data_IF_729071623134
#
_entry.id   IF_729071623134
#
_cell.length_a   1.000
_cell.length_b   1.000
_cell.length_c   1.000
_cell.angle_alpha   90.00
_cell.angle_beta   90.00
_cell.angle_gamma   90.00
#
_symmetry.space_group_name_H-M   'P 1'
#
loop_
_entity.id
_entity.type
_entity.pdbx_description
1 polymer ?
#
# COMPACT_ATOMS: atom_id res chain seq x y z
N UNK A 1 4.14 -35.75 -5.61
CA UNK A 1 3.60 -34.52 -4.82
C UNK A 1 4.37 -33.55 -4.44
N UNK A 2 4.43 -32.70 -4.72
CA UNK A 2 5.40 -31.27 -3.52
C UNK A 2 4.41 -30.22 -3.42
N UNK A 3 4.61 -30.27 -2.14
CA UNK A 3 3.55 -28.90 -1.34
C UNK A 3 4.41 -27.68 -1.93
N UNK A 4 2.88 -27.11 -1.88
CA UNK A 4 2.96 -25.62 -2.52
C UNK A 4 3.48 -24.26 -1.31
N UNK A 5 4.44 -24.03 -2.01
CA UNK A 5 5.29 -22.81 -0.65
C UNK A 5 4.74 -21.55 -0.76
N UNK A 6 3.64 -20.81 -0.44
CA UNK A 6 3.27 -19.42 -0.10
C UNK A 6 4.39 -19.24 0.44
N UNK A 7 5.37 -18.66 0.28
CA UNK A 7 6.51 -18.29 0.80
C UNK A 7 6.53 -16.17 1.31
N UNK A 8 5.77 -15.84 1.93
CA UNK A 8 6.25 -14.44 2.77
C UNK A 8 7.71 -14.38 3.15
N UNK A 9 9.01 -14.04 3.00
CA UNK A 9 10.33 -13.66 2.57
C UNK A 9 10.80 -12.73 3.90
N UNK A 10 11.09 -12.95 5.21
CA UNK A 10 11.07 -12.60 6.12
C UNK A 10 12.94 -11.75 5.81
N UNK A 11 13.11 -11.39 5.92
CA UNK A 11 14.54 -10.77 5.67
C UNK A 11 15.05 -10.63 7.33
N UNK A 12 16.25 -11.62 7.47
CA UNK A 12 16.90 -11.23 8.68
C UNK A 12 18.42 -10.78 8.57
N UNK A 13 18.55 -9.20 8.97
CA UNK A 13 19.70 -8.48 8.79
C UNK A 13 20.29 -9.04 10.20
N UNK A 14 21.93 -8.92 9.09
CA UNK A 14 23.25 -9.69 9.41
C UNK A 14 23.90 -10.87 9.56
N UNK A 15 24.16 -11.14 8.31
CA UNK A 15 25.49 -12.43 7.98
C UNK A 15 25.46 -12.34 6.29
N UNK A 16 26.76 -12.47 5.95
CA UNK A 16 27.07 -12.49 4.75
C UNK A 16 26.29 -13.73 4.14
N UNK A 17 25.09 -13.20 3.22
CA UNK A 17 24.56 -14.62 2.93
C UNK A 17 24.75 -14.79 1.14
N UNK A 18 25.41 -15.69 0.55
CA UNK A 18 25.45 -15.58 -0.46
C UNK A 18 24.22 -15.17 -1.39
N UNK A 19 24.31 -14.53 -2.53
CA UNK A 19 23.60 -13.76 -2.93
C UNK A 19 22.36 -14.78 -3.44
N UNK A 20 21.66 -14.89 -3.27
CA UNK A 20 20.30 -15.82 -4.36
C UNK A 20 19.53 -15.09 -4.60
N UNK A 21 19.01 -15.57 -5.84
CA UNK A 21 17.93 -14.75 -6.20
C UNK A 21 16.87 -16.10 -7.26
N UNK A 22 15.26 -15.33 -6.58
CA UNK A 22 14.30 -15.88 -7.23
C UNK A 22 14.16 -15.13 -8.42
N UNK A 23 13.87 -15.80 -9.56
CA UNK A 23 13.93 -15.51 -10.82
C UNK A 23 12.74 -16.14 -11.50
N UNK A 24 11.66 -15.02 -12.02
CA UNK A 24 10.51 -15.42 -12.39
C UNK A 24 10.53 -15.41 -14.08
N UNK A 25 10.36 -16.12 -14.62
CA UNK A 25 9.77 -15.89 -16.43
C UNK A 25 8.76 -14.99 -16.17
N UNK A 26 8.83 -14.19 -17.13
CA UNK A 26 7.23 -13.43 -17.36
C UNK A 26 7.35 -13.44 -18.89
N UNK A 27 6.14 -13.95 -19.58
CA UNK A 27 5.86 -14.28 -20.98
C UNK A 27 5.08 -12.89 -21.44
N UNK A 28 4.60 -12.73 -22.38
CA UNK A 28 4.06 -11.47 -22.99
C UNK A 28 2.33 -11.97 -22.82
N UNK A 29 1.79 -13.06 -22.74
CA UNK A 29 0.75 -13.07 -22.29
C UNK A 29 0.71 -12.70 -20.67
N UNK A 30 1.66 -12.82 -19.99
CA UNK A 30 1.58 -12.40 -18.78
C UNK A 30 1.49 -10.81 -18.70
N UNK A 31 2.14 -10.49 -19.33
CA UNK A 31 2.24 -8.92 -19.44
C UNK A 31 1.08 -8.66 -19.93
N UNK A 32 0.05 -8.88 -20.53
CA UNK A 32 -1.10 -8.50 -21.46
C UNK A 32 -2.17 -8.87 -19.87
N UNK A 33 -2.02 -9.71 -19.13
CA UNK A 33 -2.94 -10.35 -18.06
C UNK A 33 -2.53 -9.60 -16.82
N UNK A 34 -1.34 -8.63 -16.11
CA UNK A 34 -0.92 -8.28 -15.23
C UNK A 34 -1.44 -7.16 -14.90
N UNK A 35 -2.09 -6.88 -13.56
CA UNK A 35 -2.63 -5.72 -13.59
C UNK A 35 -2.61 -5.45 -11.96
N UNK A 36 -3.39 -3.98 -12.07
CA UNK A 36 -3.11 -3.73 -10.16
C UNK A 36 -4.40 -3.90 -9.49
N UNK A 37 -4.27 -4.20 -8.28
CA UNK A 37 -5.74 -4.64 -7.39
C UNK A 37 -5.30 -4.01 -6.22
N UNK A 38 -6.07 -3.56 -5.19
CA UNK A 38 -6.57 -3.25 -3.87
C UNK A 38 -6.85 -4.52 -3.01
N UNK A 39 -6.37 -4.63 -1.54
CA UNK A 39 -6.80 -5.56 -1.04
C UNK A 39 -7.48 -5.08 0.02
N UNK A 40 -8.45 -4.62 0.91
CA UNK A 40 -8.38 -4.45 2.32
C UNK A 40 -8.19 -5.35 3.26
N UNK A 41 -8.33 -6.63 2.73
CA UNK A 41 -8.21 -7.85 3.79
C UNK A 41 -6.40 -8.05 4.06
N UNK A 42 -5.91 -8.10 2.94
CA UNK A 42 -4.38 -8.04 3.14
C UNK A 42 -3.71 -7.07 3.66
N UNK A 43 -4.05 -5.56 3.83
CA UNK A 43 -3.84 -4.68 4.62
C UNK A 43 -4.10 -5.36 5.73
N UNK A 44 -4.90 -5.19 6.42
CA UNK A 44 -5.77 -5.54 7.88
C UNK A 44 -4.66 -7.11 8.42
N UNK A 45 -4.85 -7.80 7.15
CA UNK A 45 -3.46 -9.23 7.95
C UNK A 45 -2.29 -8.33 8.21
N UNK A 46 -1.69 -7.49 7.55
CA UNK A 46 -0.22 -6.86 7.49
C UNK A 46 -0.14 -6.09 8.86
N UNK A 47 -1.82 -5.23 8.79
CA UNK A 47 -1.64 -4.38 9.74
C UNK A 47 -1.71 -5.21 11.42
N UNK A 48 -2.72 -6.06 11.41
CA UNK A 48 -2.78 -7.31 12.78
C UNK A 48 -0.91 -7.81 13.13
N UNK A 49 -0.43 -7.53 12.22
CA UNK A 49 0.73 -8.72 11.85
C UNK A 49 1.81 -7.66 12.62
N UNK A 50 1.95 -6.20 12.11
CA UNK A 50 2.89 -4.71 12.50
C UNK A 50 2.14 -4.91 14.12
N UNK A 51 0.62 -4.71 14.50
CA UNK A 51 0.49 -4.89 15.83
C UNK A 51 0.96 -5.20 16.51
N UNK A 52 1.01 -7.02 16.47
CA UNK A 52 1.42 -7.92 17.61
C UNK A 52 2.89 -7.74 17.51
N UNK A 53 3.86 -7.55 16.35
CA UNK A 53 5.08 -7.47 16.63
C UNK A 53 5.34 -6.17 16.09
N UNK A 54 5.75 -4.91 16.61
CA UNK A 54 6.27 -3.91 15.70
C UNK A 54 7.58 -3.79 15.77
N UNK A 55 7.65 -3.30 14.05
CA UNK A 55 8.85 -3.42 13.40
C UNK A 55 9.79 -2.16 14.45
N UNK A 56 10.91 -2.33 14.21
CA UNK A 56 11.81 -0.87 14.46
C UNK A 56 11.66 0.36 13.44
N UNK A 57 10.72 -0.01 12.60
CA UNK A 57 10.38 1.34 11.72
C UNK A 57 9.77 1.98 11.72
N UNK A 58 10.18 3.23 11.48
CA UNK A 58 10.14 4.50 12.01
C UNK A 58 8.39 5.25 11.17
N UNK A 59 8.36 4.69 9.98
CA UNK A 59 7.06 5.03 9.18
C UNK A 59 5.89 4.36 9.56
N UNK A 60 5.66 3.12 10.38
CA UNK A 60 4.69 2.57 10.54
C UNK A 60 4.17 3.07 12.50
N UNK A 61 5.36 3.73 12.54
CA UNK A 61 5.19 4.20 14.38
C UNK A 61 4.47 4.93 14.80
N UNK A 62 3.52 6.34 14.05
CA UNK A 62 2.54 7.02 14.13
C UNK A 62 1.20 6.67 14.27
N UNK A 63 0.97 5.57 13.06
CA UNK A 63 -0.04 4.62 13.12
C UNK A 63 -0.19 3.41 14.71
N UNK A 64 1.02 3.05 14.48
CA UNK A 64 0.95 1.88 15.32
C UNK A 64 0.66 2.47 16.83
N UNK A 65 1.46 3.66 17.44
CA UNK A 65 0.86 4.77 18.28
C UNK A 65 -0.82 4.97 18.61
N UNK A 66 -1.79 5.77 17.53
CA UNK A 66 -2.54 5.23 17.49
C UNK A 66 -3.66 4.53 17.47
N UNK A 67 -3.11 3.54 17.06
CA UNK A 67 -4.03 2.35 16.91
C UNK A 67 -4.06 1.11 17.77
N UNK A 68 -2.85 1.75 19.22
CA UNK A 68 -2.44 0.35 19.88
C UNK A 68 -3.65 0.46 21.17
N UNK A 69 -4.51 1.37 21.19
CA UNK A 69 -5.49 1.42 22.50
C UNK A 69 -6.55 0.63 21.71
N UNK A 70 -7.04 0.57 20.88
CA UNK A 70 -8.37 -0.24 19.84
C UNK A 70 -7.85 -1.14 19.39
N UNK A 71 -6.46 -1.81 19.25
CA UNK A 71 -5.59 -2.76 19.47
C UNK A 71 -6.20 -3.72 20.92
N UNK A 72 -5.80 -3.20 21.81
CA UNK A 72 -5.60 -3.58 22.79
C UNK A 72 -7.38 -3.57 22.84
N UNK A 73 -8.05 -3.26 23.39
CA UNK A 73 -9.88 -3.35 23.36
C UNK A 73 -9.79 -4.79 22.20
N UNK A 74 -9.74 -4.72 21.07
CA UNK A 74 -10.09 -5.82 20.07
C UNK A 74 -9.56 -7.23 20.81
N UNK A 75 -8.40 -7.07 21.23
CA UNK A 75 -7.92 -8.41 21.98
C UNK A 75 -8.22 -8.99 22.75
N UNK A 76 -9.31 -7.85 23.43
CA UNK A 76 -10.21 -8.64 24.72
C UNK A 76 -11.43 -9.08 23.99
N UNK A 77 -12.02 -8.91 22.99
CA UNK A 77 -13.06 -9.21 22.13
C UNK A 77 -13.23 -9.98 21.32
N UNK A 78 -12.31 -10.16 20.64
CA UNK A 78 -12.32 -11.01 19.54
C UNK A 78 -10.74 -12.00 19.62
N UNK A 79 -11.21 -13.15 19.24
CA UNK A 79 -9.67 -14.09 19.36
C UNK A 79 -8.63 -13.58 17.76
N UNK A 80 -8.24 -12.71 18.21
CA UNK A 80 -6.59 -12.10 17.22
C UNK A 80 -5.76 -12.91 17.18
N UNK A 81 -5.46 -14.14 18.14
CA UNK A 81 -4.71 -15.03 17.99
C UNK A 81 -5.06 -16.09 17.19
N UNK A 82 -6.05 -15.95 16.83
CA UNK A 82 -6.48 -17.58 15.49
C UNK A 82 -5.76 -16.80 14.20
N UNK A 83 -6.27 -16.02 13.78
CA UNK A 83 -5.59 -14.57 12.97
C UNK A 83 -3.88 -14.64 12.86
N UNK A 84 -3.45 -14.79 13.78
CA UNK A 84 -2.06 -14.61 13.91
C UNK A 84 -1.18 -15.75 13.95
N UNK A 85 -2.06 -16.77 14.33
CA UNK A 85 -1.80 -18.03 14.32
C UNK A 85 -1.50 -18.77 12.87
N UNK A 86 -2.92 -18.43 11.71
CA UNK A 86 -2.75 -18.79 10.73
C UNK A 86 -2.20 -17.99 9.74
N UNK A 87 -1.43 -16.95 10.49
CA UNK A 87 -0.41 -16.10 9.79
C UNK A 87 0.95 -15.76 10.19
N UNK A 88 1.59 -16.88 10.42
CA UNK A 88 2.97 -17.11 10.84
C UNK A 88 3.68 -16.56 9.96
N UNK A 89 5.49 -15.85 10.56
CA UNK A 89 6.53 -15.35 9.84
C UNK A 89 7.24 -16.23 8.71
N UNK A 90 6.88 -15.55 7.40
CA UNK A 90 7.48 -15.99 6.37
C UNK A 90 6.01 -16.88 5.53
N UNK A 91 4.91 -17.38 5.94
CA UNK A 91 4.01 -17.30 5.51
C UNK A 91 2.84 -17.21 5.79
N UNK A 92 1.47 -17.73 5.41
CA UNK A 92 -0.43 -16.54 5.27
C UNK A 92 -0.81 -18.42 5.27
N UNK A 93 -1.90 -18.59 5.45
CA UNK A 93 -3.12 -19.36 4.74
C UNK A 93 -3.64 -18.46 3.76
N UNK A 94 -3.75 -19.00 2.86
CA UNK A 94 -4.53 -18.69 1.89
C UNK A 94 -5.65 -17.55 2.05
N UNK A 95 -6.71 -18.82 2.74
CA UNK A 95 -8.10 -18.57 2.51
C UNK A 95 -8.07 -17.24 3.74
N UNK A 96 -7.00 -16.98 4.71
CA UNK A 96 -7.69 -16.17 4.97
C UNK A 96 -7.47 -15.01 4.67
N UNK A 97 -6.41 -14.33 3.49
CA UNK A 97 -6.70 -13.18 2.67
C UNK A 97 -6.74 -13.61 1.23
N UNK A 98 -7.63 -14.36 0.48
CA UNK A 98 -8.48 -14.48 -0.55
C UNK A 98 -7.73 -12.96 -1.64
N UNK A 99 -7.40 -13.62 -3.00
CA UNK A 99 -6.65 -12.68 -4.01
C UNK A 99 -7.68 -11.40 -4.32
N UNK A 100 -7.50 -10.46 -3.91
CA UNK A 100 -8.63 -9.45 -4.70
C UNK A 100 -8.96 -9.86 -6.20
N UNK A 101 -9.80 -9.33 -6.73
CA UNK A 101 -10.47 -9.01 -8.10
C UNK A 101 -9.57 -7.93 -9.10
N UNK A 102 -9.80 -7.09 -8.54
CA UNK A 102 -8.98 -5.82 -8.81
C UNK A 102 -9.18 -4.44 -7.85
N UNK A 103 -9.20 -3.16 -7.98
CA UNK A 103 -9.08 -1.57 -7.77
C UNK A 103 -10.18 -1.68 -6.95
N UNK A 104 -11.62 -2.02 -7.15
CA UNK A 104 -13.15 -1.96 -6.50
C UNK A 104 -13.21 -3.19 -5.47
N UNK A 105 -12.12 -3.76 -4.93
CA UNK A 105 -12.81 -4.76 -4.15
C UNK A 105 -12.63 -4.26 -2.81
N UNK A 106 -14.07 -4.68 -2.53
CA UNK A 106 -14.64 -4.52 -1.09
C UNK A 106 -13.81 -5.79 0.17
N UNK A 107 -14.26 -4.99 1.40
CA UNK A 107 -13.33 -5.93 2.53
C UNK A 107 -14.92 -6.71 2.29
N UNK A 108 -16.08 -6.39 2.25
CA UNK A 108 -17.26 -7.74 2.11
C UNK A 108 -16.98 -8.65 1.38
N UNK A 109 -16.37 -8.10 0.13
CA UNK A 109 -16.44 -9.30 -1.02
C UNK A 109 -15.22 -10.17 -0.86
N UNK A 110 -14.14 -9.92 -0.10
CA UNK A 110 -13.42 -11.11 0.62
C UNK A 110 -13.96 -11.35 2.29
N UNK A 111 -14.55 -11.03 2.78
CA UNK A 111 -14.69 -11.96 3.47
C UNK A 111 -16.22 -12.65 3.44
N UNK A 112 -16.69 -12.54 2.17
CA UNK A 112 -17.66 -13.40 2.05
C UNK A 112 -16.95 -14.76 1.27
N UNK A 113 -15.50 -14.38 0.30
CA UNK A 113 -14.52 -15.53 0.49
C UNK A 113 -14.21 -16.26 0.74
N UNK A 114 -13.65 -15.70 2.21
CA UNK A 114 -13.27 -16.78 3.38
C UNK A 114 -13.89 -17.21 3.93
N UNK A 115 -15.72 -16.85 4.16
CA UNK A 115 -16.58 -17.78 5.02
C UNK A 115 -17.02 -18.82 3.78
N UNK A 116 -16.93 -18.88 2.63
CA UNK A 116 -17.11 -20.03 1.53
C UNK A 116 -15.69 -20.58 1.01
N UNK A 117 -14.40 -20.53 1.97
CA UNK A 117 -13.58 -21.42 1.69
C UNK A 117 -14.27 -22.71 2.09
N UNK A 118 -13.98 -23.76 1.26
CA UNK A 118 -14.15 -24.96 1.64
C UNK A 118 -13.67 -25.76 2.60
N UNK A 119 -14.37 -26.65 3.67
CA UNK A 119 -13.83 -26.83 5.26
C UNK A 119 -12.57 -27.75 4.96
N UNK A 120 -12.51 -28.51 3.58
CA UNK A 120 -11.39 -29.23 3.29
C UNK A 120 -9.52 -28.19 3.28
N UNK A 121 -10.08 -27.49 2.45
CA UNK A 121 -8.88 -26.49 2.07
C UNK A 121 -8.68 -25.98 3.37
N UNK A 122 -9.40 -25.35 4.11
CA UNK A 122 -9.45 -24.59 5.28
C UNK A 122 -8.62 -26.01 6.50
N UNK A 123 -9.23 -26.39 6.37
CA UNK A 123 -8.62 -27.24 7.57
C UNK A 123 -6.80 -27.98 6.85
N UNK A 124 -6.50 -28.23 5.60
CA UNK A 124 -5.82 -28.29 5.15
C UNK A 124 -4.37 -27.22 5.01
N UNK A 125 -4.67 -25.76 5.10
CA UNK A 125 -4.15 -24.95 5.80
C UNK A 125 -3.73 -24.71 7.07
N UNK A 126 -4.86 -24.91 7.73
CA UNK A 126 -4.84 -24.19 9.54
C UNK A 126 -3.47 -25.59 9.71
N UNK A 127 -3.84 -26.93 9.46
CA UNK A 127 -3.03 -27.83 9.62
C UNK A 127 -1.27 -27.60 9.08
N UNK A 128 -1.20 -26.93 8.01
CA UNK A 128 0.30 -26.08 7.50
C UNK A 128 0.57 -24.74 8.64
N UNK A 129 -0.04 -24.07 8.75
CA UNK A 129 -0.09 -23.18 9.70
C UNK A 129 0.62 -23.94 11.14
N UNK A 130 -0.39 -24.67 11.72
CA UNK A 130 0.14 -25.13 12.92
C UNK A 130 1.42 -26.09 12.89
N UNK A 131 1.86 -26.67 12.17
CA UNK A 131 3.01 -27.27 11.76
C UNK A 131 3.91 -26.25 11.88
N UNK A 132 4.15 -25.14 11.18
CA UNK A 132 5.28 -23.89 11.11
C UNK A 132 5.19 -23.30 12.87
N UNK A 133 3.86 -23.49 13.19
CA UNK A 133 3.56 -23.02 14.83
C UNK A 133 3.03 -24.04 15.97
N UNK A 134 3.86 -25.20 16.32
CA UNK A 134 4.03 -26.38 17.09
C UNK A 134 3.41 -25.09 18.74
N UNK A 135 3.72 -24.45 19.13
CA UNK A 135 3.45 -23.86 20.37
C UNK A 135 2.47 -22.80 20.53
N UNK A 136 1.19 -23.31 19.46
CA UNK A 136 -0.57 -22.58 19.34
C UNK A 136 -0.93 -22.98 20.66
N UNK A 137 -1.48 -21.80 21.71
CA UNK A 137 -2.24 -22.32 22.93
C UNK A 137 -3.06 -23.38 22.42
N UNK A 138 -3.68 -24.48 23.44
CA UNK A 138 -4.61 -25.23 22.77
C UNK A 138 -5.80 -24.93 22.81
N UNK A 139 -6.14 -23.83 23.25
CA UNK A 139 -7.79 -23.09 23.37
C UNK A 139 -7.72 -22.51 21.74
N UNK A 140 -6.53 -22.07 21.11
CA UNK A 140 -6.59 -21.88 19.31
C UNK A 140 -6.53 -23.06 18.60
N UNK A 141 -5.79 -23.86 19.15
CA UNK A 141 -5.66 -25.19 18.40
C UNK A 141 -7.02 -25.98 18.18
N UNK A 142 -7.48 -25.73 18.78
CA UNK A 142 -9.26 -26.38 18.95
C UNK A 142 -10.39 -25.47 18.45
N UNK A 143 -10.25 -24.24 18.60
CA UNK A 143 -10.92 -23.15 17.52
C UNK A 143 -10.51 -23.48 16.00
N UNK A 144 -9.06 -23.57 15.63
CA UNK A 144 -8.65 -23.56 14.31
C UNK A 144 -8.99 -25.13 13.86
N UNK A 145 -9.31 -26.06 14.85
CA UNK A 145 -9.37 -27.31 14.18
C UNK A 145 -10.90 -27.78 14.47
N UNK A 146 -12.02 -26.86 14.41
CA UNK A 146 -13.31 -27.52 14.54
C UNK A 146 -14.25 -26.87 13.00
N UNK A 147 -15.09 -27.27 13.20
CA UNK A 147 -16.10 -27.28 12.29
C UNK A 147 -16.45 -25.64 11.77
N UNK A 148 -16.55 -25.28 10.89
CA UNK A 148 -16.70 -23.90 10.45
C UNK A 148 -15.59 -22.59 10.68
N UNK A 149 -14.64 -23.34 10.58
CA UNK A 149 -13.27 -22.30 11.07
C UNK A 149 -13.19 -21.18 10.07
N UNK A 150 -13.59 -21.50 8.76
CA UNK A 150 -13.49 -20.13 7.67
C UNK A 150 -14.42 -19.55 8.22
N UNK A 151 -15.62 -19.57 8.55
CA UNK A 151 -16.95 -18.68 9.08
C UNK A 151 -16.42 -17.75 10.28
N UNK A 152 -15.77 -18.76 11.05
CA UNK A 152 -15.14 -18.19 12.51
C UNK A 152 -14.03 -16.86 12.30
N UNK A 153 -13.31 -17.51 11.04
CA UNK A 153 -11.96 -16.58 10.71
C UNK A 153 -12.73 -15.19 9.88
N UNK A 154 -13.79 -15.05 9.33
CA UNK A 154 -14.10 -14.10 8.65
C UNK A 154 -15.01 -13.50 9.58
N UNK A 155 -15.45 -14.03 10.66
CA UNK A 155 -16.12 -13.15 11.53
C UNK A 155 -14.98 -12.02 12.62
N UNK A 156 -14.41 -12.74 12.90
CA UNK A 156 -12.65 -12.39 13.68
C UNK A 156 -12.22 -11.14 12.75
N UNK A 157 -11.80 -11.21 11.61
CA UNK A 157 -11.55 -10.43 10.32
C UNK A 157 -12.48 -8.92 10.45
N UNK A 158 -13.58 -9.30 10.10
CA UNK A 158 -14.73 -8.55 10.08
C UNK A 158 -14.81 -7.50 11.22
N UNK A 159 -14.64 -7.91 12.45
CA UNK A 159 -14.28 -7.11 13.84
C UNK A 159 -13.16 -6.42 13.77
N UNK A 160 -11.92 -7.25 13.18
CA UNK A 160 -10.91 -6.39 13.46
C UNK A 160 -10.94 -5.43 12.05
N UNK A 161 -11.78 -5.43 11.33
CA UNK A 161 -11.40 -4.37 9.95
C UNK A 161 -12.35 -3.33 11.03
N UNK A 162 -13.57 -3.44 11.39
CA UNK A 162 -14.26 -2.30 12.10
C UNK A 162 -13.46 -1.91 13.26
N UNK A 163 -12.74 -2.35 13.93
CA UNK A 163 -12.03 -1.86 14.79
C UNK A 163 -11.08 -0.60 14.48
N UNK A 164 -9.91 -1.29 13.77
CA UNK A 164 -9.01 -0.78 12.99
C UNK A 164 -8.89 0.17 11.68
N UNK A 165 -9.01 -0.66 10.89
CA UNK A 165 -8.82 0.15 9.34
C UNK A 165 -10.07 0.96 8.58
N UNK A 166 -11.40 0.55 8.97
CA UNK A 166 -12.54 0.97 8.69
C UNK A 166 -11.93 2.80 8.92
N UNK A 167 -12.14 2.62 10.09
CA UNK A 167 -12.76 4.23 10.58
C UNK A 167 -11.24 5.50 9.78
N UNK A 168 -9.90 4.68 9.24
CA UNK A 168 -8.90 5.27 8.62
C UNK A 168 -9.24 4.75 6.96
N UNK A 169 -9.71 4.00 6.45
CA UNK A 169 -9.62 3.41 5.26
C UNK A 169 -10.03 4.18 4.21
N UNK A 170 -10.60 4.88 4.01
CA UNK A 170 -10.63 6.72 3.12
C UNK A 170 -9.02 6.66 3.18
N UNK A 171 -8.54 6.45 3.69
CA UNK A 171 -7.18 7.58 3.81
C UNK A 171 -6.04 6.96 3.17
N UNK A 172 -6.02 5.19 3.58
CA UNK A 172 -5.43 4.44 3.66
C UNK A 172 -5.35 4.16 1.93
N UNK A 173 -6.83 3.54 1.76
CA UNK A 173 -7.57 3.52 0.24
C UNK A 173 -6.65 4.26 -0.84
N UNK A 174 -7.21 5.78 -0.39
CA UNK A 174 -6.04 6.93 -1.26
C UNK A 174 -5.16 7.23 -1.80
N UNK A 175 -3.89 6.61 -0.27
CA UNK A 175 -2.34 6.41 -0.99
C UNK A 175 -2.78 5.07 -2.01
N UNK A 176 -3.05 3.97 -1.73
CA UNK A 176 -3.03 2.67 -2.71
C UNK A 176 -3.18 2.76 -3.99
N UNK A 177 -4.43 3.98 -4.20
CA UNK A 177 -4.88 4.11 -5.80
C UNK A 177 -4.08 5.23 -6.48
N UNK A 178 -3.50 6.23 -5.05
CA UNK A 178 -2.30 6.84 -6.02
C UNK A 178 -1.17 6.30 -6.69
N UNK A 179 -0.72 5.71 -5.58
CA UNK A 179 0.64 4.35 -6.02
C UNK A 179 0.34 3.65 -7.53
N UNK A 180 -1.05 3.17 -7.68
CA UNK A 180 -1.55 2.34 -7.85
C UNK A 180 -1.45 3.82 -9.97
N UNK A 181 -2.03 4.77 -9.55
CA UNK A 181 -1.95 5.21 -10.48
C UNK A 181 -0.81 5.84 -11.25
N UNK A 182 0.62 6.01 -10.36
CA UNK A 182 1.77 6.70 -10.30
C UNK A 182 2.58 5.09 -11.30
N UNK A 183 2.48 3.70 -11.08
CA UNK A 183 2.91 2.66 -10.92
C UNK A 183 2.37 3.12 -12.91
N UNK A 184 1.24 3.04 -12.61
CA UNK A 184 0.36 3.02 -14.30
C UNK A 184 0.88 3.48 -15.23
N UNK A 185 1.33 5.29 -14.52
CA UNK A 185 1.68 5.93 -15.47
C UNK A 185 3.21 5.66 -15.83
N UNK A 186 3.99 5.20 -15.24
CA UNK A 186 5.35 4.38 -15.24
C UNK A 186 5.36 3.58 -16.25
N UNK A 187 4.79 2.67 -15.96
CA UNK A 187 4.03 1.03 -17.01
C UNK A 187 3.88 1.74 -18.44
N UNK A 188 2.74 2.52 -18.67
CA UNK A 188 2.88 3.15 -19.99
C UNK A 188 3.59 4.15 -20.67
N UNK A 189 4.44 5.05 -19.85
CA UNK A 189 5.34 5.94 -20.36
C UNK A 189 6.91 5.30 -20.32
N UNK A 190 7.15 4.69 -19.47
CA UNK A 190 8.67 3.73 -19.69
C UNK A 190 9.04 2.29 -19.25
N UNK A 191 7.69 1.48 -20.05
CA UNK A 191 7.52 0.13 -19.50
C UNK A 191 7.97 -0.56 -18.34
N UNK A 192 8.36 -1.91 -18.36
CA UNK A 192 7.80 -2.74 -17.58
C UNK A 192 9.25 -2.56 -16.43
N UNK A 193 10.63 -2.34 -16.82
CA UNK A 193 11.65 -2.26 -16.40
C UNK A 193 11.76 -1.39 -15.45
N UNK A 194 11.22 -0.31 -15.63
CA UNK A 194 11.15 1.24 -15.11
C UNK A 194 10.41 0.78 -14.29
N UNK A 195 8.94 0.59 -14.38
CA UNK A 195 7.81 0.47 -13.54
C UNK A 195 8.19 -0.60 -12.32
N UNK A 196 8.87 -1.88 -12.77
CA UNK A 196 9.23 -2.81 -11.44
C UNK A 196 10.49 -2.51 -10.74
N UNK A 197 11.33 -1.52 -11.50
CA UNK A 197 12.62 -1.12 -10.50
C UNK A 197 12.77 -0.07 -9.43
N UNK A 198 11.19 0.41 -9.84
CA UNK A 198 10.91 1.83 -8.45
C UNK A 198 10.16 1.25 -7.61
N UNK A 199 9.70 -0.40 -7.68
CA UNK A 199 8.75 -1.20 -6.48
C UNK A 199 9.76 -1.25 -5.33
N UNK A 200 10.90 -1.97 -5.42
CA UNK A 200 11.18 -2.24 -4.05
C UNK A 200 13.00 -2.47 -4.63
N UNK A 201 13.66 -2.31 -3.75
CA UNK A 201 15.94 -2.25 -3.61
C UNK A 201 16.08 -3.76 -4.19
N UNK A 202 15.02 -4.80 -4.07
CA UNK A 202 15.66 -5.81 -3.99
C UNK A 202 14.77 -6.80 -5.21
N UNK A 203 14.29 -6.01 -6.17
CA UNK A 203 13.25 -6.10 -7.15
C UNK A 203 14.15 -5.36 -8.57
N UNK A 204 14.42 -6.45 -9.71
CA UNK A 204 14.46 -6.04 -10.93
C UNK A 204 14.58 -6.32 -12.14
N UNK A 205 14.31 -6.11 -12.63
CA UNK A 205 13.71 -6.53 -14.13
C UNK A 205 14.84 -6.92 -14.80
N UNK A 206 15.18 -8.00 -15.51
CA UNK A 206 16.39 -8.96 -16.19
C UNK A 206 15.82 -9.46 -17.37
N UNK A 207 15.91 -9.25 -18.63
CA UNK A 207 16.10 -9.91 -19.96
C UNK A 207 14.54 -11.03 -19.75
N UNK A 208 13.62 -10.40 -19.47
CA UNK A 208 12.76 -10.94 -19.49
C UNK A 208 12.02 -11.57 -17.84
N UNK A 209 12.71 -11.44 -17.09
CA UNK A 209 12.21 -11.86 -16.01
C UNK A 209 12.35 -11.10 -14.62
N UNK A 210 11.48 -11.20 -13.83
CA UNK A 210 11.55 -10.50 -12.52
C UNK A 210 12.11 -11.30 -11.53
N UNK A 211 13.66 -10.81 -10.90
CA UNK A 211 14.49 -11.17 -10.36
C UNK A 211 14.25 -10.71 -9.05
N UNK A 212 14.50 -11.26 -7.81
CA UNK A 212 14.33 -11.22 -6.53
C UNK A 212 15.41 -11.24 -5.76
N UNK A 213 16.22 -10.47 -5.53
CA UNK A 213 17.76 -10.30 -4.48
C UNK A 213 17.43 -10.95 -2.58
N UNK A 214 17.92 -11.37 -2.47
CA UNK A 214 18.15 -11.97 -1.13
C UNK A 214 17.25 -12.70 -0.46
N UNK A 215 17.17 -13.58 -1.18
CA UNK A 215 15.68 -14.73 -1.30
C UNK A 215 16.87 -16.11 -0.59
N UNK A 216 15.89 -16.93 0.32
CA UNK A 216 16.19 -18.21 0.53
C UNK A 216 16.41 -19.23 -0.45
N UNK A 217 17.81 -19.33 -0.99
CA UNK A 217 17.70 -20.61 -2.01
C UNK A 217 17.71 -19.93 -3.36
N UNK A 218 18.66 -20.44 -4.79
CA UNK A 218 17.89 -20.39 -6.06
C UNK A 218 16.60 -21.49 -6.71
N UNK A 219 15.77 -20.19 -6.95
CA UNK A 219 14.26 -20.77 -7.70
C UNK A 219 14.05 -19.93 -8.97
N UNK A 220 14.16 -21.17 -9.51
CA UNK A 220 13.45 -20.56 -10.97
C UNK A 220 12.35 -20.82 -11.11
N UNK A 221 11.25 -19.52 -11.40
CA UNK A 221 9.64 -20.06 -11.53
C UNK A 221 9.15 -19.19 -12.77
N UNK A 222 8.19 -19.34 -13.12
CA UNK A 222 7.47 -18.70 -14.48
C UNK A 222 6.00 -18.41 -13.95
N UNK A 223 5.60 -17.20 -14.94
CA UNK A 223 3.84 -17.15 -14.61
C UNK A 223 3.07 -17.80 -15.19
N UNK A 224 3.76 -18.63 -16.67
CA UNK A 224 3.39 -19.58 -17.29
C UNK A 224 1.27 -18.54 -17.80
N UNK A 225 2.09 -17.86 -18.41
CA UNK A 225 0.67 -17.15 -19.19
C UNK A 225 -0.33 -16.88 -18.02
N UNK A 226 -0.49 -16.89 -16.54
CA UNK A 226 -1.56 -16.21 -15.58
C UNK A 226 -1.46 -14.92 -15.11
N UNK A 227 -0.25 -14.27 -15.47
CA UNK A 227 -0.71 -12.59 -15.52
C UNK A 227 0.20 -12.57 -13.68
N UNK A 228 0.45 -11.65 -13.66
CA UNK A 228 0.88 -11.17 -12.14
C UNK A 228 0.38 -10.03 -11.36
N UNK A 229 -0.18 -9.88 -10.47
CA UNK A 229 -1.56 -9.10 -9.78
C UNK A 229 0.06 -8.27 -8.83
N UNK A 230 -0.62 -6.85 -8.72
CA UNK A 230 0.38 -6.19 -8.32
C UNK A 230 -0.53 -5.28 -7.08
N UNK A 231 0.01 -5.53 -6.09
CA UNK A 231 -0.75 -4.86 -4.71
C UNK A 231 0.26 -4.09 -3.98
N UNK A 232 -0.03 -2.86 -3.95
CA UNK A 232 0.73 -2.27 -3.52
C UNK A 232 -0.03 -2.15 -1.69
N UNK A 233 0.65 -1.82 -0.82
CA UNK A 233 0.33 -2.09 0.99
C UNK A 233 1.38 -1.40 1.47
N UNK A 234 0.63 -0.48 2.74
CA UNK A 234 1.04 0.44 3.31
C UNK A 234 1.55 -0.20 4.60
N UNK A 235 1.09 -1.21 5.11
CA UNK A 235 1.85 -2.22 6.03
C UNK A 235 2.50 -2.88 5.93
N UNK A 236 2.72 -3.87 4.57
CA UNK A 236 4.21 -4.37 4.05
C UNK A 236 5.77 -4.17 4.20
N UNK A 237 5.75 -2.81 4.77
CA UNK A 237 7.18 -1.81 4.39
C UNK A 237 8.06 -2.49 5.93
N UNK A 238 9.10 -2.85 5.22
CA UNK A 238 9.71 -2.26 4.67
C UNK A 238 10.27 -3.75 3.50
N UNK A 239 9.19 -4.56 3.43
CA UNK A 239 9.46 -6.19 2.31
C UNK A 239 8.87 -6.26 1.75
N UNK A 240 8.67 -7.43 0.57
CA UNK A 240 7.92 -7.49 -0.27
C UNK A 240 7.31 -9.13 0.23
N UNK A 241 5.83 -9.33 -0.20
CA UNK A 241 5.53 -10.60 -0.84
C UNK A 241 5.15 -10.64 -1.96
N UNK A 242 5.33 -12.32 -1.69
CA UNK A 242 5.54 -12.74 -3.13
C UNK A 242 4.47 -14.28 -3.17
N UNK A 243 3.37 -14.68 -4.03
CA UNK A 243 3.17 -15.64 -4.01
C UNK A 243 2.74 -15.94 -5.55
N UNK A 244 2.89 -17.23 -5.49
CA UNK A 244 3.26 -17.86 -7.03
C UNK A 244 2.26 -19.51 -7.35
N UNK A 245 1.95 -19.95 -5.90
CA UNK A 245 1.31 -21.44 -5.87
C UNK A 245 -0.01 -21.41 -6.56
N UNK A 246 -0.35 -22.52 -7.43
CA UNK A 246 -1.68 -22.82 -7.80
C UNK A 246 -2.33 -23.05 -6.47
N UNK A 247 -4.14 -22.72 -6.51
CA UNK A 247 -4.77 -22.46 -7.61
C UNK A 247 -4.64 -20.75 -7.36
N UNK A 248 -4.38 -20.07 -7.21
CA UNK A 248 -4.48 -18.31 -6.82
C UNK A 248 -3.63 -18.27 -8.53
N UNK A 249 -3.84 -16.59 -8.42
CA UNK A 249 -3.09 -15.46 -9.53
C UNK A 249 -2.13 -15.30 -8.61
N UNK A 250 -0.95 -15.24 -9.60
CA UNK A 250 0.16 -15.25 -8.94
C UNK A 250 0.36 -13.44 -8.46
N UNK A 251 0.91 -13.15 -7.07
CA UNK A 251 0.35 -11.88 -7.12
C UNK A 251 1.91 -11.66 -6.29
N UNK A 252 2.67 -10.31 -5.95
CA UNK A 252 3.22 -9.13 -5.98
C UNK A 252 2.89 -7.95 -5.20
N UNK A 253 2.72 -7.99 -3.46
CA UNK A 253 2.95 -7.60 -2.58
C UNK A 253 3.97 -6.49 -2.41
N UNK A 254 3.49 -5.15 -2.55
CA UNK A 254 4.77 -4.34 -2.78
C UNK A 254 4.56 -3.11 -1.40
N UNK A 255 5.89 -2.70 -1.10
CA UNK A 255 5.39 -1.55 -0.17
C UNK A 255 4.70 0.19 -1.16
N UNK A 256 3.32 0.88 -0.50
CA UNK A 256 3.36 1.66 -1.38
C UNK A 256 3.91 2.92 -1.05
N UNK A 257 3.72 4.13 -1.96
CA UNK A 257 4.63 5.50 -1.99
C UNK A 257 3.82 5.86 -0.96
N UNK A 258 4.37 7.28 -0.43
CA UNK A 258 3.99 8.19 0.39
C UNK A 258 2.92 7.55 1.58
N UNK A 259 3.93 6.65 2.02
CA UNK A 259 3.10 6.28 3.34
C UNK A 259 4.08 6.78 4.78
N UNK A 260 4.88 7.30 4.15
CA UNK A 260 5.27 8.58 5.39
C UNK A 260 4.91 10.20 5.35
N UNK A 261 4.34 10.45 3.96
CA UNK A 261 3.59 12.10 4.58
C UNK A 261 2.52 11.50 4.94
N UNK A 262 1.90 10.58 5.36
CA UNK A 262 0.63 9.81 5.53
C UNK A 262 0.27 10.77 7.09
N UNK A 263 1.36 10.17 7.86
CA UNK A 263 1.69 10.09 9.22
C UNK A 263 2.25 11.46 9.82
N UNK A 264 2.84 12.47 9.05
CA UNK A 264 3.37 13.79 9.42
C UNK A 264 2.00 14.99 9.56
N UNK A 265 0.99 14.34 9.00
CA UNK A 265 -0.52 15.61 8.87
C UNK A 265 -1.36 15.49 9.85
N UNK A 266 -1.40 14.82 11.56
CA UNK A 266 -2.25 15.27 12.11
C UNK A 266 -2.08 15.71 13.51
N UNK A 267 -0.45 16.78 13.47
CA UNK A 267 0.01 17.57 14.86
C UNK A 267 -0.34 19.13 14.06
N UNK A 268 -0.61 19.48 13.28
CA UNK A 268 -0.77 20.64 12.33
C UNK A 268 -1.75 21.62 12.48
N UNK A 269 -3.27 20.41 12.07
CA UNK A 269 -4.86 21.42 12.04
C UNK A 269 -5.26 21.09 13.71
N UNK A 270 -4.54 20.46 14.79
CA UNK A 270 -5.03 20.73 16.19
C UNK A 270 -4.58 21.94 16.58
N UNK A 271 -3.49 22.80 16.47
CA UNK A 271 -2.90 23.72 16.97
C UNK A 271 -3.12 25.36 16.88
N UNK A 272 -4.43 25.15 15.22
CA UNK A 272 -4.71 26.28 15.02
C UNK A 272 -6.63 26.69 15.00
N UNK A 273 -7.03 26.45 16.14
CA UNK A 273 -8.35 26.91 15.97
C UNK A 273 -8.29 27.91 17.26
N UNK A 274 -7.99 28.81 17.51
CA UNK A 274 -8.65 30.07 18.37
C UNK A 274 -9.59 30.94 17.54
N UNK A 275 -10.39 31.03 18.25
CA UNK A 275 -11.50 31.91 17.30
C UNK A 275 -10.78 33.62 16.83
N UNK A 276 -10.81 33.29 15.55
CA UNK A 276 -10.61 34.73 15.18
C UNK A 276 -11.12 35.67 15.13
N UNK A 277 -11.21 36.29 16.22
CA UNK A 277 -12.20 38.20 16.08
C UNK A 277 -11.76 38.70 15.10
N UNK A 278 -12.55 39.10 14.42
CA UNK A 278 -12.56 40.18 13.27
C UNK A 278 -11.54 41.42 13.18
N UNK A 279 -10.56 41.19 13.62
CA UNK A 279 -9.40 42.57 13.81
C UNK A 279 -7.90 42.13 12.50
N UNK A 280 -7.80 40.74 12.69
CA UNK A 280 -6.43 39.72 11.54
C UNK A 280 -6.47 40.95 10.10
N UNK A 281 -7.62 41.50 9.24
CA UNK A 281 -7.79 41.35 8.22
C UNK A 281 -6.96 42.81 7.92
N UNK A 282 -6.26 43.47 8.49
CA UNK A 282 -5.30 44.72 8.18
C UNK A 282 -4.17 44.31 8.77
N UNK A 283 -3.60 43.13 9.03
CA UNK A 283 -2.22 43.15 9.61
C UNK A 283 -1.67 42.38 8.50
N UNK A 284 -1.97 42.09 7.76
CA UNK A 284 -1.93 40.80 6.36
C UNK A 284 -0.49 41.82 5.23
N UNK A 285 -0.19 42.91 5.68
CA UNK A 285 0.38 43.83 4.68
C UNK A 285 1.86 43.61 4.94
N UNK A 286 2.58 43.56 6.47
CA UNK A 286 3.76 43.63 6.99
C UNK A 286 4.64 42.22 7.64
N UNK A 287 4.92 40.94 6.39
CA UNK A 287 5.47 40.31 7.24
C UNK A 287 6.28 39.46 5.86
N UNK A 288 7.80 39.66 5.95
CA UNK A 288 8.98 39.53 4.97
C UNK A 288 8.82 38.57 3.99
N UNK A 289 8.38 38.94 2.50
CA UNK A 289 7.85 38.07 1.96
C UNK A 289 9.73 37.35 1.48
N UNK A 290 9.62 35.68 1.64
CA UNK A 290 10.40 34.69 1.11
C UNK A 290 10.91 34.73 -0.05
N UNK A 291 11.61 35.26 -0.48
CA UNK A 291 12.16 35.58 -1.89
C UNK A 291 11.20 34.21 -2.69
N UNK A 292 10.43 34.95 -3.65
CA UNK A 292 9.90 33.50 -4.22
C UNK A 292 10.80 32.63 -5.40
N UNK A 293 10.47 31.26 -5.24
CA UNK A 293 10.95 30.49 -6.42
C UNK A 293 10.88 31.18 -7.66
N UNK A 294 11.68 30.43 -8.49
CA UNK A 294 11.72 30.58 -9.97
C UNK A 294 10.20 30.12 -10.21
N UNK A 295 9.88 29.17 -10.11
CA UNK A 295 8.88 28.78 -9.81
C UNK A 295 7.35 29.51 -9.86
N UNK A 296 7.56 30.14 -8.49
CA UNK A 296 6.61 30.85 -8.33
C UNK A 296 6.50 32.16 -9.22
N UNK A 297 7.55 32.16 -9.85
CA UNK A 297 7.62 33.57 -10.89
C UNK A 297 6.79 33.69 -11.86
N UNK A 298 7.43 32.03 -12.93
CA UNK A 298 6.95 31.75 -13.75
C UNK A 298 5.47 31.01 -14.05
N UNK A 299 4.55 30.55 -12.69
CA UNK A 299 3.53 30.21 -12.63
C UNK A 299 2.51 30.96 -11.75
N UNK A 300 3.24 31.42 -11.21
CA UNK A 300 2.34 32.23 -9.88
C UNK A 300 2.72 31.16 -8.29
N UNK A 301 2.42 31.79 -7.18
CA UNK A 301 2.37 30.96 -6.25
C UNK A 301 1.94 29.95 -6.26
N UNK A 302 0.68 30.29 -6.01
CA UNK A 302 -0.69 29.23 -6.25
C UNK A 302 -0.34 28.06 -6.90
N UNK A 303 -0.03 27.89 -8.08
CA UNK A 303 -0.40 26.51 -9.32
C UNK A 303 1.26 26.24 -9.10
N UNK A 304 2.27 26.82 -8.71
CA UNK A 304 3.90 26.70 -7.97
C UNK A 304 3.42 25.68 -7.34
N UNK A 305 2.83 26.02 -6.09
CA UNK A 305 2.41 25.14 -4.90
C UNK A 305 1.35 24.15 -5.20
N UNK A 306 0.72 24.32 -5.89
CA UNK A 306 -0.10 23.14 -6.79
C UNK A 306 1.07 22.00 -7.93
N UNK A 307 1.28 22.36 -8.32
CA UNK A 307 2.85 21.56 -8.93
C UNK A 307 3.64 20.83 -8.17
N UNK A 308 4.47 21.34 -7.00
CA UNK A 308 5.03 21.13 -6.26
C UNK A 308 4.38 19.75 -5.07
N UNK A 309 3.03 20.10 -4.63
CA UNK A 309 2.10 18.78 -4.54
C UNK A 309 1.65 17.95 -4.79
N UNK A 310 1.69 18.03 -6.39
CA UNK A 310 1.88 16.57 -7.37
C UNK A 310 3.13 16.12 -7.46
N UNK A 311 3.92 15.95 -6.58
CA UNK A 311 4.95 15.19 -6.39
C UNK A 311 4.39 13.89 -6.55
N UNK A 312 3.47 13.58 -5.50
CA UNK A 312 2.88 12.14 -5.59
C UNK A 312 1.31 12.63 -6.39
N UNK A 313 0.47 11.75 -6.87
CA UNK A 313 -0.68 11.93 -7.62
C UNK A 313 -1.58 12.33 -6.30
N UNK A 314 -2.69 13.16 -7.18
CA UNK A 314 -3.21 13.53 -5.95
C UNK A 314 -4.73 13.93 -6.34
N UNK A 315 -5.95 13.81 -5.65
CA UNK A 315 -6.82 13.94 -6.02
C UNK A 315 -7.61 15.49 -5.83
N UNK A 316 -8.47 16.60 -6.10
CA UNK A 316 -8.92 17.92 -6.01
C UNK A 316 -8.73 18.09 -4.79
N UNK A 317 -9.57 17.47 -3.73
CA UNK A 317 -10.73 17.04 -2.26
C UNK A 317 -9.04 17.24 -1.51
N UNK A 318 -7.96 16.47 -1.69
CA UNK A 318 -6.60 16.51 -1.33
C UNK A 318 -5.75 17.06 -1.47
N UNK A 319 -5.93 18.10 -2.54
CA UNK A 319 -5.07 19.18 -2.57
C UNK A 319 -5.47 20.35 -1.87
N UNK A 320 -6.65 20.53 -1.81
CA UNK A 320 -7.83 21.33 -1.42
C UNK A 320 -7.22 21.48 0.58
N UNK A 321 -7.35 20.24 0.76
CA UNK A 321 -6.94 20.04 2.28
C UNK A 321 -4.84 20.31 2.77
N UNK A 322 -4.52 20.22 1.69
CA UNK A 322 -2.99 20.21 1.45
C UNK A 322 -2.19 21.69 1.81
N UNK A 323 -3.16 22.46 0.74
CA UNK A 323 -3.18 23.59 0.01
C UNK A 323 -3.79 25.07 0.93
N UNK A 324 -4.81 24.31 1.77
CA UNK A 324 -5.79 25.09 2.34
C UNK A 324 -6.61 26.08 1.07
N UNK A 325 -6.30 25.79 0.11
CA UNK A 325 -7.59 26.33 -1.02
C UNK A 325 -9.48 26.48 -0.85
N UNK A 326 -9.85 26.65 -1.95
CA UNK A 326 -11.52 26.86 -2.28
C UNK A 326 -11.30 25.55 -3.02
N UNK A 327 -12.09 24.38 -3.21
CA UNK A 327 -12.18 23.42 -4.10
C UNK A 327 -12.48 24.11 -5.78
N UNK A 328 -13.15 25.04 -6.12
CA UNK A 328 -13.35 26.09 -7.20
C UNK A 328 -11.57 26.47 -7.93
N UNK A 329 -11.12 27.34 -6.94
CA UNK A 329 -9.67 27.39 -6.72
C UNK A 329 -8.67 26.69 -7.41
N UNK A 330 -8.50 25.46 -6.34
CA UNK A 330 -7.69 24.51 -7.33
C UNK A 330 -8.33 23.78 -8.34
N UNK A 331 -9.69 23.68 -8.80
CA UNK A 331 -9.83 22.92 -10.10
C UNK A 331 -9.88 24.16 -11.15
N UNK A 332 -9.37 24.86 -10.86
CA UNK A 332 -9.27 26.15 -11.99
C UNK A 332 -7.83 26.38 -12.31
N UNK A 333 -6.22 25.66 -11.08
CA UNK A 333 -5.31 25.87 -11.73
C UNK A 333 -5.25 24.06 -11.93
N UNK A 334 -5.98 23.53 -11.57
CA UNK A 334 -5.45 22.14 -12.16
C UNK A 334 -5.90 22.38 -13.66
N UNK A 335 -7.12 23.07 -14.67
CA UNK A 335 -7.39 22.90 -15.48
C UNK A 335 -6.66 23.47 -15.95
N UNK A 336 -5.81 24.53 -15.75
CA UNK A 336 -4.41 25.59 -16.31
C UNK A 336 -3.39 25.01 -16.84
N UNK A 337 -2.75 24.11 -15.32
CA UNK A 337 -1.85 23.08 -15.36
C UNK A 337 -1.92 21.83 -16.39
N UNK A 338 -3.43 21.53 -16.53
CA UNK A 338 -3.51 20.23 -17.51
C UNK A 338 -3.07 20.68 -19.03
N UNK A 339 -3.90 21.74 -19.61
CA UNK A 339 -3.83 22.40 -20.79
C UNK A 339 -2.55 23.00 -21.34
N UNK A 340 -1.60 23.57 -20.13
CA UNK A 340 -0.14 23.53 -20.22
C UNK A 340 0.52 22.38 -20.28
N UNK A 341 -0.20 21.22 -20.56
CA UNK A 341 0.82 19.80 -20.30
C UNK A 341 1.44 19.33 -19.21
N UNK A 342 1.34 20.35 -17.98
CA UNK A 342 2.25 20.34 -16.68
C UNK A 342 1.60 19.18 -16.20
N UNK A 343 0.79 18.90 -16.03
CA UNK A 343 -0.17 17.53 -15.56
C UNK A 343 -1.30 16.57 -16.15
N UNK A 344 -0.81 15.98 -15.66
CA UNK A 344 -2.18 14.73 -16.57
C UNK A 344 -3.70 14.02 -14.98
N UNK A 345 -4.12 13.76 -16.13
CA UNK A 345 -5.37 13.23 -14.95
C UNK A 345 -5.86 11.71 -15.53
N UNK A 346 -6.10 11.16 -14.24
CA UNK A 346 -6.34 9.42 -14.36
C UNK A 346 -7.43 9.39 -13.75
N UNK A 347 -8.48 8.41 -13.80
CA UNK A 347 -9.94 7.84 -13.04
C UNK A 347 -9.68 6.72 -12.10
N UNK A 348 -9.58 7.00 -11.03
CA UNK A 348 -9.15 5.78 -10.32
C UNK A 348 -10.23 5.59 -9.58
N UNK A 349 -11.11 4.31 -9.77
CA UNK A 349 -12.68 3.79 -9.26
C UNK A 349 -13.26 5.15 -8.98
N UNK A 350 -13.88 5.52 -7.90
CA UNK A 350 -14.56 6.98 -8.08
C UNK A 350 -13.97 8.23 -7.79
N UNK A 351 -12.70 8.12 -7.80
CA UNK A 351 -12.02 9.58 -7.60
C UNK A 351 -11.09 9.72 -9.34
N UNK A 352 -10.63 11.21 -9.07
CA UNK A 352 -9.70 11.32 -10.19
C UNK A 352 -8.98 11.89 -9.78
N UNK A 353 -7.66 11.40 -9.77
CA UNK A 353 -6.08 11.80 -9.49
C UNK A 353 -5.68 12.63 -10.81
N UNK A 354 -4.57 13.69 -9.77
CA UNK A 354 -3.52 14.56 -10.82
C UNK A 354 -2.55 13.82 -10.36
N UNK A 355 -1.40 14.44 -11.62
CA UNK A 355 0.18 13.65 -11.67
C UNK A 355 0.73 14.85 -12.58
N UNK A 356 2.01 14.72 -12.57
CA UNK A 356 2.89 15.75 -12.91
C UNK A 356 3.04 14.64 -14.47
N UNK A 357 3.19 15.12 -15.37
CA UNK A 357 4.05 14.94 -16.59
C UNK A 357 5.53 14.69 -16.64
N UNK A 358 5.99 14.53 -17.47
CA UNK A 358 7.73 14.39 -17.48
C UNK A 358 7.79 16.08 -17.28
N UNK A 359 7.57 16.60 -18.51
CA UNK A 359 7.67 18.16 -18.39
C UNK A 359 7.50 18.73 -17.11
N UNK A 360 6.54 18.32 -16.47
CA UNK A 360 5.94 19.04 -14.96
C UNK A 360 7.32 18.75 -14.16
N UNK A 361 7.19 17.40 -14.14
CA UNK A 361 8.51 17.14 -12.97
C UNK A 361 9.81 17.79 -13.26
N UNK A 362 10.05 17.68 -14.54
CA UNK A 362 11.80 18.64 -15.18
C UNK A 362 11.36 20.22 -14.80
N UNK A 363 10.23 20.54 -14.90
CA UNK A 363 9.92 22.31 -14.43
C UNK A 363 9.95 22.36 -13.09
N UNK A 364 9.44 21.03 -11.82
CA UNK A 364 9.50 21.21 -10.36
C UNK A 364 11.10 21.00 -9.70
N UNK A 365 11.85 19.69 -10.82
CA UNK A 365 13.05 19.82 -10.18
C UNK A 365 13.79 21.32 -10.47
N UNK A 366 13.90 22.10 -11.80
CA UNK A 366 14.59 22.89 -12.01
C UNK A 366 14.53 24.35 -10.58
N UNK A 367 13.44 24.38 -10.15
CA UNK A 367 13.70 24.94 -9.11
C UNK A 367 14.14 24.62 -7.65
N UNK A 368 14.69 23.31 -7.81
CA UNK A 368 15.52 22.92 -6.44
C UNK A 368 17.16 22.83 -6.56
N UNK A 369 17.50 23.18 -7.60
CA UNK A 369 18.81 23.32 -8.01
C UNK A 369 19.83 24.46 -8.23
N UNK A 370 20.62 24.36 -7.69
CA UNK A 370 21.89 25.63 -7.81
C UNK A 370 22.02 26.06 -9.45
N UNK A 371 21.72 26.89 -10.01
CA UNK A 371 22.19 27.81 -10.95
C UNK A 371 23.62 28.03 -11.29
N UNK A 372 24.02 26.97 -11.71
CA UNK A 372 25.62 27.28 -12.47
C UNK A 372 25.43 28.09 -13.43
#
# INVERSE_FOLDING_TARGET
>A
MRGGRSAEYSFVTGRKVLTVALRIEVGNEDLTRSRFALSPLWELTHALRVLANPPGEPVLRPWLVRARDRYRTLTREADIAVILALNPPGWGADFLAPVPSGVSTTIGDLLDQVRSTPAEQAHHEVAQALRRQPRVDARIRRILTGDGVAGYVADVLAAAWQALLEPEWRTLRAILERDVVYRAGQLASRGWAAALGDLHPDLSWEQGRIVLCRMPGDVDGALGGRGLLFVPSVFIWPKLALGLDPPWPPALIYPARGVAALWEQPGRAAAGRAPVGRAAADRAVSGGARPGTALDRLLGPTRAAVLTALEEPASTTQLVAALGQSLGGIGDHLAVLREAGLISRARSGRSVLYRRTPVGDALAAADGGPVR
#
